data_IF_368199306896
#
_entry.id   IF_368199306896
#
_cell.length_a   1.000
_cell.length_b   1.000
_cell.length_c   1.000
_cell.angle_alpha   90.00
_cell.angle_beta   90.00
_cell.angle_gamma   90.00
#
_symmetry.space_group_name_H-M   'P 1'
#
loop_
_entity.id
_entity.type
_entity.pdbx_description
1 polymer ?
#
# COMPACT_ATOMS: atom_id res chain seq x y z
N UNK A 1 -11.89 29.51 21.94
CA UNK A 1 -10.80 30.10 21.28
C UNK A 1 -9.93 31.05 22.55
N UNK A 2 -8.89 30.82 22.89
CA UNK A 2 -7.45 30.09 22.28
C UNK A 2 -6.91 29.50 23.77
N UNK A 3 -6.23 28.03 23.34
CA UNK A 3 -4.55 27.86 22.49
C UNK A 3 -3.83 29.24 24.12
N UNK A 4 -3.43 27.74 24.50
CA UNK A 4 -1.78 27.58 25.40
C UNK A 4 -0.93 26.40 25.40
N UNK A 5 -0.15 25.61 24.44
CA UNK A 5 0.15 24.55 24.61
C UNK A 5 1.85 24.78 24.23
N UNK A 6 2.64 24.95 25.38
CA UNK A 6 3.81 25.79 25.02
C UNK A 6 4.70 24.75 25.12
N UNK A 7 6.23 25.22 23.99
CA UNK A 7 7.16 24.58 23.72
C UNK A 7 7.86 23.19 23.92
N UNK A 8 8.13 22.21 23.22
CA UNK A 8 9.31 21.37 22.68
C UNK A 8 10.50 22.32 22.21
N UNK A 9 11.40 22.78 22.47
CA UNK A 9 12.45 23.01 22.13
C UNK A 9 13.10 21.76 22.22
N UNK A 10 14.58 21.57 20.97
CA UNK A 10 15.81 20.90 20.73
C UNK A 10 15.38 19.34 21.37
N UNK A 11 15.34 18.82 19.82
CA UNK A 11 16.21 17.76 20.01
C UNK A 11 16.64 17.90 18.29
N UNK A 12 17.57 17.90 18.00
CA UNK A 12 18.47 17.68 16.85
C UNK A 12 18.39 16.49 16.20
N UNK A 13 17.32 16.48 15.29
CA UNK A 13 17.08 15.39 14.22
C UNK A 13 17.00 15.67 13.00
N UNK A 14 17.57 15.44 12.24
CA UNK A 14 17.45 15.40 10.47
C UNK A 14 16.26 15.06 10.15
N UNK A 15 15.58 15.75 9.24
CA UNK A 15 14.34 15.54 8.71
C UNK A 15 14.17 14.51 8.28
N UNK A 16 14.02 13.64 8.75
CA UNK A 16 13.72 12.13 8.03
C UNK A 16 12.33 12.31 6.65
N UNK A 17 13.92 11.28 5.92
CA UNK A 17 13.43 11.17 4.16
C UNK A 17 11.83 10.67 4.04
N UNK A 18 11.61 12.00 3.77
CA UNK A 18 9.39 11.61 3.50
C UNK A 18 9.74 10.54 3.36
N UNK A 19 8.86 9.21 3.98
CA UNK A 19 7.59 8.00 3.49
C UNK A 19 7.15 8.99 2.37
N UNK A 20 7.31 8.93 1.14
CA UNK A 20 6.56 9.78 0.18
C UNK A 20 5.73 9.02 0.04
N UNK A 21 4.14 9.69 0.39
CA UNK A 21 2.86 9.75 0.57
C UNK A 21 2.44 9.05 -1.43
N UNK A 22 1.85 8.62 -1.40
CA UNK A 22 1.48 7.95 -3.27
C UNK A 22 0.94 9.38 -3.38
N UNK A 23 0.22 10.20 -2.68
CA UNK A 23 -0.24 11.67 -2.80
C UNK A 23 0.91 12.41 -2.65
N UNK A 24 2.07 12.44 -2.36
CA UNK A 24 3.47 13.60 -2.50
C UNK A 24 3.94 13.35 -4.08
N UNK A 25 3.56 11.58 -4.86
CA UNK A 25 4.37 11.71 -5.55
C UNK A 25 3.70 11.98 -6.80
N UNK A 26 1.97 12.03 -6.58
CA UNK A 26 1.07 12.80 -7.46
C UNK A 26 1.04 13.98 -7.99
N UNK A 27 1.23 14.80 -7.01
CA UNK A 27 0.83 16.21 -7.03
C UNK A 27 1.85 16.78 -8.19
N UNK A 28 0.78 17.54 -9.31
CA UNK A 28 1.24 17.58 -10.20
C UNK A 28 1.52 17.51 -11.70
N UNK A 29 1.00 16.05 -11.66
CA UNK A 29 1.09 15.48 -12.59
C UNK A 29 0.07 14.92 -13.41
N UNK A 30 -0.27 14.42 -14.82
CA UNK A 30 -1.03 14.54 -15.46
C UNK A 30 -1.70 12.91 -15.62
N UNK A 31 -3.01 12.79 -15.10
CA UNK A 31 -3.34 11.15 -15.26
C UNK A 31 -2.81 10.38 -16.58
N UNK A 32 -2.65 10.90 -17.99
CA UNK A 32 -2.17 9.65 -18.37
C UNK A 32 -0.47 9.49 -17.85
N UNK A 33 0.32 10.49 -17.29
CA UNK A 33 1.61 10.21 -16.50
C UNK A 33 1.88 9.32 -15.27
N UNK A 34 0.69 9.39 -14.60
CA UNK A 34 0.55 8.67 -13.51
C UNK A 34 0.09 7.22 -13.50
N UNK A 35 -0.66 6.95 -14.84
CA UNK A 35 -1.21 5.70 -15.48
C UNK A 35 0.10 4.85 -15.59
N UNK A 36 1.05 5.18 -16.29
CA UNK A 36 2.30 4.67 -17.15
C UNK A 36 3.83 4.65 -15.44
N UNK A 37 3.59 5.91 -15.14
CA UNK A 37 4.79 6.26 -14.46
C UNK A 37 5.07 5.61 -12.84
N UNK A 38 3.92 5.89 -11.93
CA UNK A 38 3.97 5.20 -10.82
C UNK A 38 3.65 4.06 -10.40
N UNK A 39 4.94 4.17 -9.32
CA UNK A 39 4.41 2.67 -8.41
C UNK A 39 5.69 1.83 -9.08
N UNK A 40 6.54 1.76 -9.86
CA UNK A 40 7.62 1.31 -10.69
C UNK A 40 8.54 2.38 -10.78
N UNK A 41 10.20 1.74 -10.75
CA UNK A 41 11.44 2.57 -11.12
C UNK A 41 12.06 1.17 -11.70
N UNK A 42 12.90 1.05 -12.31
CA UNK A 42 13.82 0.37 -13.31
C UNK A 42 14.70 -0.05 -12.56
N UNK A 43 15.43 0.77 -11.11
CA UNK A 43 16.38 0.29 -10.63
C UNK A 43 15.34 -1.15 -9.69
N UNK A 44 14.74 -1.32 -9.84
CA UNK A 44 14.03 -2.15 -8.50
C UNK A 44 14.05 -3.27 -8.94
N UNK A 45 14.61 -3.54 -11.01
CA UNK A 45 14.21 -4.57 -11.30
C UNK A 45 15.01 -4.68 -12.60
N UNK A 46 16.44 -4.71 -12.31
CA UNK A 46 17.47 -5.16 -12.96
C UNK A 46 17.46 -4.31 -13.88
N UNK A 47 17.03 -2.79 -14.06
CA UNK A 47 17.12 -1.64 -15.21
C UNK A 47 16.08 -1.86 -16.37
N UNK A 48 14.89 -3.07 -15.87
CA UNK A 48 14.06 -3.43 -16.78
C UNK A 48 12.98 -1.79 -16.82
N UNK A 49 12.61 -1.50 -18.35
CA UNK A 49 11.91 -0.74 -17.78
C UNK A 49 10.13 -1.05 -18.30
N UNK A 50 10.12 -2.76 -18.44
CA UNK A 50 8.99 -3.34 -18.30
C UNK A 50 9.06 -3.99 -16.69
N UNK A 51 8.01 -3.65 -15.71
CA UNK A 51 7.68 -4.87 -14.73
C UNK A 51 7.74 -6.22 -14.76
N UNK A 52 9.36 -7.07 -14.61
CA UNK A 52 9.19 -8.02 -14.52
C UNK A 52 7.61 -9.05 -13.99
N UNK A 53 6.96 -10.07 -14.78
CA UNK A 53 5.76 -10.89 -14.29
C UNK A 53 6.39 -11.90 -13.49
N UNK A 54 6.60 -11.62 -12.06
CA UNK A 54 7.07 -12.31 -10.72
C UNK A 54 5.54 -13.32 -10.38
N UNK A 55 5.87 -14.29 -11.13
CA UNK A 55 4.43 -15.60 -10.95
C UNK A 55 5.48 -16.11 -9.61
N UNK A 56 4.99 -16.19 -8.72
CA UNK A 56 4.90 -17.04 -6.95
C UNK A 56 3.80 -16.92 -6.29
N UNK A 57 3.86 -18.15 -5.82
CA UNK A 57 2.91 -18.15 -4.36
C UNK A 57 3.53 -17.46 -3.34
N UNK A 58 4.67 -18.39 -3.04
CA UNK A 58 5.67 -17.71 -1.67
C UNK A 58 6.89 -17.09 -2.00
N UNK A 59 7.28 -16.44 -0.85
CA UNK A 59 8.84 -15.70 -1.01
C UNK A 59 9.40 -16.09 0.18
N UNK A 60 11.04 -16.08 -0.14
CA UNK A 60 11.64 -16.16 0.47
C UNK A 60 12.20 -15.67 1.56
N UNK A 61 12.60 -15.59 3.05
CA UNK A 61 13.14 -14.84 4.00
C UNK A 61 14.87 -14.80 3.87
N UNK A 62 15.65 -13.92 4.62
CA UNK A 62 17.02 -14.17 4.57
C UNK A 62 17.53 -15.29 5.96
N UNK A 63 16.39 -14.90 6.93
CA UNK A 63 16.69 -16.08 8.24
C UNK A 63 15.23 -15.86 8.95
N UNK A 64 15.22 -17.24 9.66
CA UNK A 64 14.25 -17.65 10.46
C UNK A 64 13.92 -16.67 11.26
N UNK A 65 14.78 -15.65 12.24
CA UNK A 65 13.99 -14.22 12.85
C UNK A 65 13.49 -13.37 12.12
N UNK A 66 14.01 -13.22 10.50
CA UNK A 66 13.44 -12.16 9.42
C UNK A 66 12.44 -12.35 9.46
N UNK A 67 11.68 -13.82 9.15
CA UNK A 67 10.45 -14.54 9.12
C UNK A 67 9.71 -14.38 9.96
N UNK A 68 10.34 -14.47 11.42
CA UNK A 68 9.23 -13.80 12.63
C UNK A 68 8.65 -12.63 12.66
N UNK A 69 9.50 -11.72 12.23
CA UNK A 69 9.49 -10.50 12.71
C UNK A 69 8.61 -9.50 11.58
N UNK A 70 8.45 -10.15 10.47
CA UNK A 70 7.78 -9.76 9.25
C UNK A 70 6.21 -10.40 10.00
N UNK A 71 6.14 -11.35 9.61
CA UNK A 71 4.82 -11.96 10.51
C UNK A 71 4.10 -11.85 11.94
N UNK A 72 4.91 -11.21 12.63
CA UNK A 72 4.31 -10.80 13.90
C UNK A 72 4.17 -9.19 13.58
N UNK A 73 4.99 -8.36 12.64
CA UNK A 73 4.77 -7.25 12.28
C UNK A 73 3.26 -7.33 11.61
N UNK A 74 2.99 -7.88 10.56
CA UNK A 74 1.68 -8.06 9.77
C UNK A 74 0.92 -8.92 10.44
N UNK A 75 0.83 -9.92 11.59
CA UNK A 75 -0.37 -10.29 12.14
C UNK A 75 -0.88 -9.06 13.84
N UNK A 76 0.15 -8.77 14.13
CA UNK A 76 -0.06 -7.86 15.35
C UNK A 76 -0.55 -6.35 15.39
N UNK A 77 -0.56 -5.51 13.86
CA UNK A 77 -1.14 -4.34 13.00
C UNK A 77 0.00 -3.36 13.26
N UNK A 78 1.24 -3.63 13.83
CA UNK A 78 2.43 -2.79 14.15
C UNK A 78 2.93 -2.27 12.88
N UNK A 79 3.02 -2.85 11.21
CA UNK A 79 3.77 -2.39 10.35
C UNK A 79 4.33 -1.19 10.31
N UNK A 80 5.27 -0.91 9.47
CA UNK A 80 6.58 -1.76 9.28
C UNK A 80 7.91 -2.05 10.55
N UNK A 81 8.34 -2.33 10.65
CA UNK A 81 9.70 -2.27 11.45
C UNK A 81 10.46 -3.56 11.61
N UNK A 82 11.60 -3.25 10.47
CA UNK A 82 12.82 -3.96 10.37
C UNK A 82 12.83 -3.60 8.35
N UNK A 83 13.92 -2.75 8.54
CA UNK A 83 14.50 -1.88 7.38
C UNK A 83 14.54 -2.67 6.28
N UNK A 84 14.05 -1.71 4.59
CA UNK A 84 14.16 -1.84 3.53
C UNK A 84 14.41 -3.18 2.79
N UNK A 85 13.11 -3.93 2.44
CA UNK A 85 12.78 -4.40 1.77
C UNK A 85 11.65 -4.69 1.50
N UNK A 86 10.46 -4.67 0.97
CA UNK A 86 9.13 -4.80 1.89
C UNK A 86 8.69 -6.82 1.55
N UNK A 87 8.40 -7.07 2.27
CA UNK A 87 8.66 -8.99 2.54
C UNK A 87 7.41 -9.19 2.61
N UNK A 88 6.94 -9.56 1.25
CA UNK A 88 5.80 -10.62 0.91
C UNK A 88 6.15 -11.53 1.96
N UNK A 89 4.70 -11.87 1.83
CA UNK A 89 4.96 -13.16 3.08
C UNK A 89 4.36 -14.43 1.98
N UNK A 90 2.85 -13.99 1.31
CA UNK A 90 2.40 -14.97 0.26
C UNK A 90 1.61 -14.14 -0.66
N UNK A 91 1.47 -14.34 -1.65
CA UNK A 91 0.75 -13.89 -2.84
C UNK A 91 -0.50 -13.36 -2.73
N UNK A 92 -1.81 -14.40 -1.39
CA UNK A 92 -3.20 -13.56 -1.52
C UNK A 92 -3.06 -12.79 -0.64
N UNK A 93 -1.98 -12.44 0.01
CA UNK A 93 -1.65 -11.10 1.01
C UNK A 93 -1.20 -10.27 0.16
N UNK A 94 -0.09 -9.79 -0.12
CA UNK A 94 0.44 -9.29 -1.22
C UNK A 94 1.51 -9.85 -1.87
N UNK A 95 1.32 -9.11 -3.22
CA UNK A 95 2.06 -9.25 -4.61
C UNK A 95 3.05 -7.66 -4.86
N UNK A 96 4.50 -7.81 -5.48
CA UNK A 96 4.74 -6.93 -6.14
C UNK A 96 4.22 -6.51 -7.24
N UNK A 97 3.69 -7.05 -8.42
CA UNK A 97 2.95 -6.43 -9.33
C UNK A 97 1.44 -6.00 -8.83
N UNK A 98 0.72 -6.63 -8.08
CA UNK A 98 -0.49 -5.85 -6.89
C UNK A 98 -0.55 -4.67 -6.68
N UNK A 99 0.87 -4.30 -5.41
CA UNK A 99 1.33 -3.55 -5.06
C UNK A 99 1.16 -2.10 -5.93
N UNK A 100 1.99 -2.01 -7.17
CA UNK A 100 2.14 -1.78 -8.93
C UNK A 100 1.07 -1.14 -9.18
N UNK A 101 0.19 -2.07 -9.12
CA UNK A 101 -1.46 -1.65 -10.01
C UNK A 101 -2.25 -0.66 -8.68
N UNK A 102 -2.52 -1.50 -7.23
CA UNK A 102 -2.90 -0.53 -6.25
C UNK A 102 -2.23 0.85 -6.10
N UNK A 103 -1.34 1.42 -6.44
CA UNK A 103 -0.80 2.54 -6.11
C UNK A 103 -1.36 3.47 -7.29
N UNK A 104 -1.42 2.86 -8.30
CA UNK A 104 -1.83 3.56 -9.78
C UNK A 104 -3.39 3.91 -9.74
N UNK A 105 -3.74 2.69 -9.31
CA UNK A 105 -5.15 3.05 -8.81
C UNK A 105 -5.90 3.90 -7.98
N UNK A 106 -4.91 3.83 -6.55
CA UNK A 106 -5.35 4.71 -5.79
C UNK A 106 -4.90 6.33 -5.84
N UNK A 107 -3.98 6.78 -6.77
CA UNK A 107 -3.36 7.69 -7.37
C UNK A 107 -4.32 8.81 -8.82
N UNK A 108 -4.83 7.42 -9.57
CA UNK A 108 -5.48 7.80 -10.50
C UNK A 108 -7.36 8.18 -9.87
N UNK A 109 -7.63 7.64 -8.78
CA UNK A 109 -9.25 7.58 -7.94
C UNK A 109 -8.77 8.87 -7.04
N UNK A 110 -8.14 9.49 -6.39
CA UNK A 110 -7.67 10.30 -5.85
C UNK A 110 -7.15 9.42 -4.30
N UNK A 111 -7.71 8.38 -4.31
CA UNK A 111 -7.43 7.82 -3.20
C UNK A 111 -6.47 7.42 -1.99
N UNK A 112 -6.45 7.41 -1.00
CA UNK A 112 -5.30 7.08 0.05
C UNK A 112 -4.83 5.59 -0.32
N UNK A 113 -5.51 4.44 -0.61
CA UNK A 113 -5.02 3.16 -0.57
C UNK A 113 -6.39 2.66 -1.96
N UNK A 114 -6.00 1.52 -2.54
CA UNK A 114 -6.78 0.23 -3.15
C UNK A 114 -6.38 -0.52 -2.72
N UNK A 115 -7.47 -1.94 -3.19
CA UNK A 115 -6.94 -2.68 -2.94
C UNK A 115 -7.80 -4.12 -4.63
N UNK A 116 -6.82 -4.66 -4.79
CA UNK A 116 -7.13 -5.30 -6.20
C UNK A 116 -7.70 -7.01 -6.20
N UNK A 117 -9.02 -7.31 -6.57
CA UNK A 117 -9.56 -8.33 -6.11
C UNK A 117 -8.91 -9.14 -7.70
N UNK A 118 -9.87 -10.37 -7.77
CA UNK A 118 -9.84 -11.73 -8.63
C UNK A 118 -11.18 -10.92 -9.62
N UNK A 119 -12.28 -10.09 -9.01
CA UNK A 119 -13.33 -10.11 -10.09
C UNK A 119 -14.24 -8.55 -9.76
N UNK A 120 -14.93 -8.44 -10.18
CA UNK A 120 -15.84 -7.10 -9.93
C UNK A 120 -16.73 -7.29 -8.81
N UNK A 121 -17.33 -8.58 -8.90
CA UNK A 121 -18.22 -8.97 -7.88
C UNK A 121 -17.47 -9.42 -6.41
N UNK A 122 -16.43 -9.50 -6.71
CA UNK A 122 -15.54 -10.06 -5.27
C UNK A 122 -14.97 -9.03 -4.60
N UNK A 123 -14.56 -7.34 -5.36
CA UNK A 123 -14.71 -6.83 -5.03
C UNK A 123 -16.21 -5.88 -4.03
N UNK A 124 -17.42 -5.80 -4.34
CA UNK A 124 -17.84 -5.62 -4.16
C UNK A 124 -18.53 -6.41 -2.98
N UNK A 125 -18.37 -7.92 -3.30
CA UNK A 125 -18.45 -8.62 -2.15
C UNK A 125 -17.98 -8.88 -0.81
N UNK A 126 -16.57 -8.25 -0.98
CA UNK A 126 -15.51 -8.21 -0.18
C UNK A 126 -15.62 -6.62 0.92
N UNK A 127 -16.06 -5.94 -0.02
CA UNK A 127 -16.44 -4.70 0.33
C UNK A 127 -17.44 -4.55 1.59
N UNK A 128 -18.94 -5.12 0.67
CA UNK A 128 -19.65 -5.36 1.64
C UNK A 128 -19.34 -6.61 3.11
N UNK A 129 -19.04 -7.17 3.03
CA UNK A 129 -18.86 -8.37 4.34
C UNK A 129 -18.03 -7.52 5.42
N UNK A 130 -16.93 -6.69 4.90
CA UNK A 130 -16.02 -6.11 5.34
C UNK A 130 -16.28 -4.98 6.46
N UNK A 131 -17.50 -4.33 5.45
CA UNK A 131 -18.45 -3.11 6.88
C UNK A 131 -19.42 -3.53 7.55
N UNK A 132 -20.19 -4.54 6.58
CA UNK A 132 -22.27 -4.44 7.13
C UNK A 132 -21.80 -6.03 8.35
N UNK A 133 -22.78 -6.00 9.05
CA UNK A 133 -23.26 -7.03 10.10
C UNK A 133 -24.70 -7.10 10.44
N UNK A 134 -25.08 -7.90 11.14
CA UNK A 134 -26.65 -8.55 10.85
C UNK A 134 -27.19 -7.36 11.71
N UNK A 135 -28.25 -6.93 10.81
CA UNK A 135 -29.14 -5.43 11.14
C UNK A 135 -28.82 -4.33 10.51
N UNK A 136 -28.03 -4.26 9.37
CA UNK A 136 -27.90 -2.36 9.04
C UNK A 136 -28.70 -2.73 7.53
N UNK A 137 -28.74 -1.66 7.03
CA UNK A 137 -29.71 -1.45 6.02
C UNK A 137 -28.76 -1.03 4.56
N UNK A 138 -28.93 -1.21 3.42
CA UNK A 138 -28.43 -1.30 2.27
C UNK A 138 -28.92 -0.37 1.66
N UNK A 139 -29.05 0.99 1.24
CA UNK A 139 -29.39 1.65 0.08
C UNK A 139 -28.78 1.57 -0.90
N UNK A 140 -29.89 0.54 -2.08
CA UNK A 140 -29.06 0.43 -4.00
C UNK A 140 -30.16 1.04 -4.68
N UNK A 141 -29.62 2.35 -5.39
CA UNK A 141 -29.94 2.25 -6.93
C UNK A 141 -30.14 1.03 -8.03
N UNK A 142 -32.01 1.42 -8.66
CA UNK A 142 -32.16 0.93 -9.86
C UNK A 142 -31.86 1.51 -10.96
N UNK A 143 -31.05 0.94 -11.85
CA UNK A 143 -30.81 1.43 -13.41
C UNK A 143 -31.40 2.15 -13.87
#
# INVERSE_FOLDING_TARGET
MPRRWCCASSIGIAPRQRTFSVADKASGLSPETLAVTLGYTSASAFGAVKPPAVMTTTFVYQSAQHSKDVHEAFFKGTGPAVGADDAYIYTRLGHPNLTMVETRLAALDGAEASAVFCSGMAAITTTLLAFLRPGDVVVCSRP
#
